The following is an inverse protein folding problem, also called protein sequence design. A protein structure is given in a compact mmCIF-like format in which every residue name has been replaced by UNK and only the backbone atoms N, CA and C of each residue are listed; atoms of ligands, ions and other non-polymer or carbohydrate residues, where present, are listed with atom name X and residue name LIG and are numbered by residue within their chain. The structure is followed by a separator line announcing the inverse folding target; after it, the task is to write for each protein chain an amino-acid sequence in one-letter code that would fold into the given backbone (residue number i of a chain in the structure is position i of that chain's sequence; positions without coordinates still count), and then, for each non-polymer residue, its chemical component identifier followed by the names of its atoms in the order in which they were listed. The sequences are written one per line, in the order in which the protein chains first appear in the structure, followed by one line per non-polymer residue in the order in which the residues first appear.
data_IF_144390456835
#
_entry.id   IF_144390456835
#
_cell.length_a   1.000
_cell.length_b   1.000
_cell.length_c   1.000
_cell.angle_alpha   90.00
_cell.angle_beta   90.00
_cell.angle_gamma   90.00
#
_symmetry.space_group_name_H-M   'P 1'
#
loop_
_entity.id
_entity.type
_entity.pdbx_description
1 polymer ?
#
# COMPACT_ATOMS: atom_id res chain seq x y z
N UNK A 1 31.90 6.16 11.40
CA UNK A 1 32.38 5.21 10.32
C UNK A 1 31.86 3.64 11.18
N UNK A 2 31.78 2.82 10.10
CA UNK A 2 31.54 1.73 10.53
C UNK A 2 33.27 0.81 10.52
N UNK A 3 33.66 0.42 11.78
CA UNK A 3 34.82 0.27 12.00
C UNK A 3 35.00 -1.06 12.08
N UNK A 4 34.03 -2.00 12.42
CA UNK A 4 34.08 -3.25 11.63
C UNK A 4 33.61 -3.83 10.69
N UNK A 5 33.97 -4.91 10.08
CA UNK A 5 33.58 -5.61 8.91
C UNK A 5 32.07 -6.25 9.41
N UNK A 6 31.37 -6.41 10.41
CA UNK A 6 29.78 -6.53 10.67
C UNK A 6 29.27 -5.80 10.50
N UNK A 7 29.43 -4.09 11.23
CA UNK A 7 28.95 -3.21 11.06
C UNK A 7 28.39 -2.43 9.63
N UNK A 8 30.02 -2.71 8.78
CA UNK A 8 30.13 -2.20 7.39
C UNK A 8 28.25 -3.03 6.45
N UNK A 9 28.67 -4.25 6.69
CA UNK A 9 27.82 -5.54 6.37
C UNK A 9 26.08 -5.28 6.73
N UNK A 10 25.80 -4.48 7.79
CA UNK A 10 24.61 -4.06 8.92
C UNK A 10 24.16 -2.88 7.64
N UNK A 11 25.24 -1.80 7.39
CA UNK A 11 24.71 -0.91 6.85
C UNK A 11 24.11 -1.32 5.26
N UNK A 12 25.05 -2.45 4.48
CA UNK A 12 24.63 -2.65 3.35
C UNK A 12 23.07 -2.99 3.37
N UNK A 13 23.04 -3.88 4.16
CA UNK A 13 21.64 -4.58 4.44
C UNK A 13 20.81 -3.92 4.82
N UNK A 14 20.89 -2.63 6.03
CA UNK A 14 20.14 -1.58 5.70
C UNK A 14 19.44 -0.81 4.92
N UNK A 15 20.48 -0.73 4.13
CA UNK A 15 20.10 -0.08 2.87
C UNK A 15 19.49 -0.34 1.52
N UNK A 16 19.66 -1.58 1.21
CA UNK A 16 18.80 -2.63 0.31
C UNK A 16 17.38 -2.47 1.13
N UNK A 17 17.26 -2.79 2.42
CA UNK A 17 15.71 -3.15 2.95
C UNK A 17 15.06 -1.99 2.92
N UNK A 18 15.74 -0.50 3.23
CA UNK A 18 15.30 0.63 3.38
C UNK A 18 14.81 0.78 1.87
N UNK A 19 15.39 0.86 0.87
CA UNK A 19 15.56 1.53 -0.74
C UNK A 19 13.94 -0.05 -1.06
N UNK A 20 13.92 -1.35 -0.94
CA UNK A 20 12.67 -1.91 -1.11
C UNK A 20 11.07 -1.63 0.26
N UNK A 21 11.92 -1.21 1.03
CA UNK A 21 10.09 -0.87 1.92
C UNK A 21 9.93 0.32 1.31
N UNK A 22 10.58 1.21 1.11
CA UNK A 22 10.36 2.51 0.66
C UNK A 22 9.29 2.57 -0.74
N UNK A 23 9.97 1.83 -1.15
CA UNK A 23 8.59 1.21 -3.28
C UNK A 23 7.66 0.71 -2.51
N UNK A 24 7.71 -0.27 -1.94
CA UNK A 24 5.93 -0.79 -1.10
C UNK A 24 5.45 0.39 -0.50
N UNK A 25 5.95 0.99 0.45
CA UNK A 25 5.34 2.10 1.45
C UNK A 25 4.76 3.06 0.47
N UNK A 26 5.39 3.91 -0.46
CA UNK A 26 5.21 4.90 -1.13
C UNK A 26 4.02 4.34 -2.41
N UNK A 27 4.61 3.52 -2.87
CA UNK A 27 3.41 2.87 -4.24
C UNK A 27 1.78 2.96 -3.34
N UNK A 28 2.00 1.76 -2.11
CA UNK A 28 0.70 1.73 -1.57
C UNK A 28 -0.11 3.04 -1.00
N UNK A 29 0.53 3.77 -0.60
CA UNK A 29 -0.09 5.60 -0.01
C UNK A 29 -0.30 6.25 -1.32
N UNK A 30 0.13 6.07 -2.64
CA UNK A 30 -0.54 6.74 -4.18
C UNK A 30 -1.27 6.03 -4.21
N UNK A 31 -1.69 4.73 -4.36
CA UNK A 31 -2.77 4.05 -5.09
C UNK A 31 -3.78 4.51 -3.76
N UNK A 32 -3.47 4.74 -2.27
CA UNK A 32 -4.73 4.64 -1.00
C UNK A 32 -5.16 6.24 -1.69
N UNK A 33 -4.23 7.17 -1.92
CA UNK A 33 -4.60 8.75 -2.38
C UNK A 33 -5.44 8.64 -3.53
N UNK A 34 -4.97 7.85 -4.65
CA UNK A 34 -5.79 8.02 -5.97
C UNK A 34 -7.17 7.27 -5.52
N UNK A 35 -7.40 6.00 -4.71
CA UNK A 35 -8.58 5.35 -4.50
C UNK A 35 -9.55 6.66 -3.96
N UNK A 36 -9.04 7.24 -2.82
CA UNK A 36 -9.75 8.40 -2.03
C UNK A 36 -10.38 9.17 -2.54
N UNK A 37 -9.60 9.80 -3.87
CA UNK A 37 -10.04 10.61 -5.30
C UNK A 37 -11.24 10.10 -5.61
N UNK A 38 -10.81 9.00 -6.55
CA UNK A 38 -11.84 8.38 -6.90
C UNK A 38 -13.40 8.12 -6.00
N UNK A 39 -12.99 8.09 -4.53
CA UNK A 39 -14.07 7.27 -4.20
C UNK A 39 -14.89 8.37 -4.10
N UNK A 40 -14.31 10.03 -3.88
CA UNK A 40 -14.90 11.31 -3.40
C UNK A 40 -15.77 11.78 -5.25
N UNK A 41 -14.99 11.70 -6.15
CA UNK A 41 -15.41 10.94 -7.55
C UNK A 41 -17.02 10.46 -7.91
N UNK A 42 -16.67 9.70 -7.33
CA UNK A 42 -18.34 8.25 -7.50
C UNK A 42 -19.59 8.71 -6.43
N UNK A 43 -19.19 9.28 -5.14
CA UNK A 43 -19.46 10.03 -4.52
C UNK A 43 -21.03 10.89 -4.87
N UNK A 44 -20.52 11.88 -5.75
CA UNK A 44 -21.29 13.10 -6.62
C UNK A 44 -21.93 12.51 -7.78
N UNK A 45 -21.24 11.79 -8.49
CA UNK A 45 -21.47 11.10 -9.61
C UNK A 45 -22.60 10.13 -9.89
N UNK A 46 -22.43 9.05 -8.74
CA UNK A 46 -23.27 7.95 -8.75
C UNK A 46 -22.97 7.06 -9.44
N UNK A 47 -22.28 7.09 -10.74
CA UNK A 47 -22.10 6.24 -11.92
C UNK A 47 -21.66 4.95 -11.98
N UNK A 48 -21.87 3.92 -12.33
CA UNK A 48 -21.87 2.74 -12.38
C UNK A 48 -19.86 2.45 -12.63
N UNK A 49 -19.59 3.42 -13.55
CA UNK A 49 -18.41 3.56 -14.32
C UNK A 49 -17.20 3.68 -13.21
N UNK A 50 -17.55 5.03 -12.37
CA UNK A 50 -16.76 5.38 -11.26
C UNK A 50 -16.53 4.03 -10.14
N UNK A 51 -17.72 3.50 -10.21
CA UNK A 51 -17.30 2.46 -9.03
C UNK A 51 -16.05 1.24 -9.51
N UNK A 52 -16.58 0.86 -10.52
CA UNK A 52 -15.95 -0.13 -11.30
C UNK A 52 -14.49 0.30 -11.38
N UNK A 53 -14.20 1.45 -11.24
CA UNK A 53 -12.76 2.16 -11.47
C UNK A 53 -12.43 2.30 -10.27
N UNK A 54 -13.03 2.86 -9.04
CA UNK A 54 -12.62 2.51 -8.10
C UNK A 54 -12.39 0.71 -6.92
N UNK A 55 -13.31 0.22 -7.95
CA UNK A 55 -12.73 -1.25 -7.57
C UNK A 55 -11.70 -1.87 -8.10
N UNK A 56 -11.43 -1.38 -9.40
CA UNK A 56 -10.04 -1.57 -9.94
C UNK A 56 -8.52 -1.37 -9.10
N UNK A 57 -8.95 0.27 -8.48
CA UNK A 57 -8.05 0.70 -7.34
C UNK A 57 -7.71 -0.18 -6.46
N UNK A 58 -9.10 -0.90 -5.81
CA UNK A 58 -8.99 -1.14 -4.57
C UNK A 58 -7.96 -2.96 -4.61
N UNK A 59 -8.30 -3.35 -5.97
CA UNK A 59 -8.17 -4.59 -6.31
C UNK A 59 -6.38 -4.21 -6.58
N UNK A 60 -5.89 -3.61 -6.74
CA UNK A 60 -4.38 -3.08 -6.85
C UNK A 60 -3.77 -2.85 -5.40
N UNK A 61 -4.38 -2.20 -4.86
CA UNK A 61 -4.21 -1.67 -3.49
C UNK A 61 -4.25 -3.33 -2.62
N UNK A 62 -4.96 -4.06 -2.73
CA UNK A 62 -4.68 -5.37 -2.24
C UNK A 62 -3.96 -6.20 -2.47
N UNK A 63 -3.74 -6.28 -3.89
CA UNK A 63 -2.18 -7.16 -4.94
C UNK A 63 -1.20 -6.66 -4.07
N UNK A 64 -0.71 -4.93 -4.19
CA UNK A 64 0.09 -5.03 -3.81
C UNK A 64 0.75 -4.62 -2.01
N UNK A 65 -0.17 -4.93 -1.42
CA UNK A 65 -0.42 -4.94 0.47
C UNK A 65 0.16 -6.50 0.54
N UNK A 66 -0.60 -7.31 0.32
CA UNK A 66 -0.13 -8.78 -0.23
C UNK A 66 1.42 -9.32 -0.53
N UNK A 67 1.69 -8.62 -1.50
CA UNK A 67 2.90 -8.97 -2.39
C UNK A 67 3.70 -8.23 -0.79
N UNK A 68 3.57 -7.08 -0.46
CA UNK A 68 4.31 -6.41 0.64
C UNK A 68 4.72 -7.28 2.16
N UNK A 69 3.05 -7.93 2.04
CA UNK A 69 3.06 -8.97 3.11
C UNK A 69 4.82 -10.13 3.27
N UNK A 70 4.07 -10.71 1.81
CA UNK A 70 4.92 -11.68 1.49
C UNK A 70 6.51 -11.31 1.82
N UNK A 71 6.67 -9.93 1.13
CA UNK A 71 8.00 -9.48 1.36
C UNK A 71 8.55 -9.16 2.10
N UNK A 72 7.48 -9.68 3.61
CA UNK A 72 8.02 -8.75 5.23
C UNK A 72 8.07 -7.37 5.31
N UNK A 73 7.68 -6.55 4.44
CA UNK A 73 7.16 -5.13 4.03
C UNK A 73 6.26 -4.74 5.10
N UNK A 74 5.26 -4.68 5.44
CA UNK A 74 4.51 -5.17 6.16
C UNK A 74 4.13 -6.50 6.79
N UNK A 75 3.46 -6.11 8.23
CA UNK A 75 2.94 -7.27 9.01
C UNK A 75 1.72 -7.67 8.44
N UNK A 76 1.22 -8.61 8.57
CA UNK A 76 -0.09 -9.44 7.92
C UNK A 76 -0.98 -8.76 9.17
N UNK A 77 -1.27 -8.22 10.36
CA UNK A 77 -2.28 -7.61 10.63
C UNK A 77 -2.46 -5.99 10.01
N UNK A 78 -1.39 -5.47 9.27
CA UNK A 78 -1.52 -3.74 8.90
C UNK A 78 -1.85 -4.13 7.69
N UNK A 79 -1.72 -5.37 6.89
CA UNK A 79 -2.24 -5.15 5.82
C UNK A 79 -3.51 -5.41 5.82
N UNK A 80 -4.16 -6.77 6.34
CA UNK A 80 -5.05 -6.62 6.99
C UNK A 80 -6.20 -5.43 7.37
N UNK A 81 -5.83 -4.69 8.45
CA UNK A 81 -6.38 -3.91 8.81
C UNK A 81 -6.69 -2.85 7.53
N UNK A 82 -5.90 -2.63 6.67
CA UNK A 82 -5.66 -1.68 5.60
C UNK A 82 -6.83 -2.11 4.67
N UNK A 83 -7.01 -3.15 4.73
CA UNK A 83 -7.88 -3.66 3.99
C UNK A 83 -9.32 -3.53 4.32
N UNK A 84 -9.62 -4.13 5.41
CA UNK A 84 -10.60 -3.74 5.79
C UNK A 84 -11.55 -2.20 5.82
N UNK A 85 -10.37 -1.22 6.45
CA UNK A 85 -10.56 -0.03 6.49
C UNK A 85 -11.17 0.59 5.05
N UNK A 86 -10.66 -0.31 3.62
CA UNK A 86 -10.54 0.91 2.32
C UNK A 86 -12.10 -0.09 2.00
N UNK A 87 -12.65 -1.33 2.33
CA UNK A 87 -13.35 -1.64 1.88
C UNK A 87 -14.79 -1.69 2.41
N UNK A 88 -15.01 -1.29 3.84
CA UNK A 88 -15.69 -0.29 4.38
C UNK A 88 -16.11 1.00 4.05
N UNK A 89 -14.86 1.64 3.85
CA UNK A 89 -15.16 2.84 2.96
C UNK A 89 -16.07 2.73 1.45
N UNK A 90 -15.69 2.19 0.63
CA UNK A 90 -16.21 1.72 -0.53
C UNK A 90 -18.15 1.24 -0.41
N UNK A 91 -18.10 0.18 0.75
CA UNK A 91 -19.54 -0.28 1.23
C UNK A 91 -20.29 1.54 1.68
N UNK A 92 -19.82 2.20 2.04
CA UNK A 92 -20.34 3.26 3.12
C UNK A 92 -20.91 4.31 1.65
N UNK A 93 -20.25 4.02 1.16
CA UNK A 93 -20.37 5.17 0.09
C UNK A 93 -21.75 4.56 -1.29
#
# INVERSE_FOLDING_TARGET
MANNKSALKRIKIAERNRLQNRYYKASARTLIKLFVKQLETYKVSKSQNDRAKAQTLLNSIYSLLDKGCKKKVYHRNTAARKKAQLAAQLKNT
#
